data_IF_545507352218
#
_entry.id   IF_545507352218
#
_cell.length_a   1.000
_cell.length_b   1.000
_cell.length_c   1.000
_cell.angle_alpha   90.00
_cell.angle_beta   90.00
_cell.angle_gamma   90.00
#
_symmetry.space_group_name_H-M   'P 1'
#
loop_
_entity.id
_entity.type
_entity.pdbx_description
1 polymer ?
#
# COMPACT_ATOMS: atom_id res chain seq x y z
N UNK A 1 -18.61 -2.52 -2.79
CA UNK A 1 -18.21 -1.35 -3.72
C UNK A 1 -16.41 -1.63 -3.90
N UNK A 2 -15.80 -2.28 -4.96
CA UNK A 2 -14.61 -2.50 -4.66
C UNK A 2 -13.88 -0.82 -4.62
N UNK A 3 -14.09 -0.13 -5.49
CA UNK A 3 -13.53 0.69 -5.87
C UNK A 3 -13.39 2.01 -4.52
N UNK A 4 -14.70 1.66 -3.40
CA UNK A 4 -14.61 2.32 -2.03
C UNK A 4 -13.84 1.49 -1.09
N UNK A 5 -13.42 0.28 -0.95
CA UNK A 5 -12.51 -0.50 -0.03
C UNK A 5 -11.05 -0.36 -1.05
N UNK A 6 -10.77 -0.03 -2.40
CA UNK A 6 -9.27 0.83 -2.76
C UNK A 6 -8.88 2.01 -2.19
N UNK A 7 -10.04 3.08 -2.29
CA UNK A 7 -9.57 4.16 -1.96
C UNK A 7 -9.75 4.32 -0.43
N UNK A 8 -10.28 3.77 0.02
CA UNK A 8 -10.38 4.29 1.75
C UNK A 8 -9.06 3.49 2.65
N UNK A 9 -8.43 2.80 1.96
CA UNK A 9 -6.68 2.64 2.25
C UNK A 9 -5.66 4.05 2.31
N UNK A 10 -6.21 5.24 1.45
CA UNK A 10 -4.99 6.12 1.13
C UNK A 10 -5.62 7.30 2.32
N UNK A 11 -6.35 7.05 2.70
CA UNK A 11 -6.99 8.14 3.99
C UNK A 11 -6.18 7.75 4.98
N UNK A 12 -5.64 7.31 5.64
CA UNK A 12 -4.81 6.70 6.55
C UNK A 12 -3.65 7.29 5.94
N UNK A 13 -3.07 8.22 5.05
CA UNK A 13 -2.10 8.97 4.58
C UNK A 13 -2.30 10.57 5.21
N UNK A 14 -3.23 10.76 5.48
CA UNK A 14 -3.73 12.37 6.00
C UNK A 14 -2.97 12.29 7.35
N UNK A 15 -2.43 13.34 6.85
CA UNK A 15 -1.74 14.21 8.58
C UNK A 15 -0.46 12.96 8.71
N UNK A 16 0.10 12.14 7.95
CA UNK A 16 0.78 11.39 8.42
C UNK A 16 2.39 11.48 7.23
N UNK A 17 3.48 12.77 8.18
CA UNK A 17 4.06 13.37 6.76
C UNK A 17 5.20 12.31 7.47
N UNK A 18 5.61 11.54 8.36
CA UNK A 18 7.08 11.02 8.44
C UNK A 18 7.33 10.16 8.06
N UNK A 19 8.28 9.99 7.62
CA UNK A 19 9.10 8.58 7.28
C UNK A 19 9.05 7.51 8.32
N UNK A 20 8.38 6.20 7.51
CA UNK A 20 7.92 5.29 8.36
C UNK A 20 9.87 4.85 8.30
N UNK A 21 10.13 3.80 9.69
CA UNK A 21 11.28 2.77 10.04
C UNK A 21 11.49 1.76 8.67
N UNK A 22 12.48 1.92 7.61
CA UNK A 22 12.85 0.83 6.80
C UNK A 22 13.08 -0.63 7.73
N UNK A 23 12.36 -1.51 7.24
CA UNK A 23 12.30 -2.86 7.54
C UNK A 23 13.61 -3.52 8.00
N UNK A 24 13.95 -4.19 8.55
CA UNK A 24 15.66 -5.30 8.21
C UNK A 24 14.54 -6.67 7.43
N UNK A 25 15.80 -6.67 7.05
CA UNK A 25 15.75 -8.20 5.52
C UNK A 25 15.06 -9.30 6.69
N UNK A 26 14.03 -9.96 6.05
CA UNK A 26 13.34 -10.99 7.39
C UNK A 26 12.83 -10.70 8.44
N UNK A 27 12.59 -8.84 8.71
CA UNK A 27 11.70 -8.49 9.54
C UNK A 27 10.16 -8.57 9.55
N UNK A 28 9.57 -9.51 10.26
CA UNK A 28 8.08 -9.55 10.22
C UNK A 28 7.12 -8.83 10.87
N UNK A 29 5.85 -8.56 10.30
CA UNK A 29 5.01 -8.22 10.99
C UNK A 29 3.51 -9.19 11.34
N UNK A 30 2.82 -9.15 12.43
CA UNK A 30 1.81 -9.79 12.52
C UNK A 30 0.63 -9.21 13.00
N UNK A 31 -0.69 -9.40 12.67
CA UNK A 31 -2.01 -8.62 13.33
C UNK A 31 -3.17 -9.25 12.83
N UNK A 32 -3.90 -10.12 14.19
CA UNK A 32 -5.42 -9.92 13.87
C UNK A 32 -6.47 -9.14 13.94
N UNK A 33 -7.37 -8.95 13.11
CA UNK A 33 -8.55 -8.17 13.87
C UNK A 33 -9.92 -9.04 14.01
N UNK A 34 -10.12 -9.10 15.03
CA UNK A 34 -11.40 -10.32 16.04
C UNK A 34 -12.44 -9.99 14.84
N UNK A 35 -12.97 -8.85 15.33
CA UNK A 35 -14.08 -8.34 14.24
C UNK A 35 -14.45 -8.84 13.13
N UNK A 36 -13.49 -8.76 12.39
CA UNK A 36 -13.58 -9.58 10.44
C UNK A 36 -12.84 -11.32 10.59
N UNK A 37 -12.56 -11.23 11.46
CA UNK A 37 -11.40 -12.67 11.68
C UNK A 37 -10.34 -12.59 10.81
N UNK A 38 -9.69 -11.54 10.47
CA UNK A 38 -8.76 -11.44 9.30
C UNK A 38 -7.28 -11.53 9.97
N UNK A 39 -6.41 -12.26 9.26
CA UNK A 39 -5.39 -12.32 9.53
C UNK A 39 -4.50 -12.15 9.07
N UNK A 40 -3.09 -10.86 9.22
CA UNK A 40 -2.36 -10.71 8.32
C UNK A 40 -0.60 -10.82 8.78
N UNK A 41 -0.14 -11.03 7.65
CA UNK A 41 1.50 -11.17 7.88
C UNK A 41 2.08 -10.55 6.62
N UNK A 42 3.25 -9.51 7.14
CA UNK A 42 4.07 -9.35 6.08
C UNK A 42 5.59 -9.42 6.78
N UNK A 43 5.75 -9.50 5.59
CA UNK A 43 7.58 -9.79 5.79
C UNK A 43 8.46 -8.58 4.87
N UNK A 44 9.54 -8.04 5.46
CA UNK A 44 10.90 -7.64 4.89
C UNK A 44 11.56 -8.81 3.59
N UNK A 45 10.84 -8.76 2.70
CA UNK A 45 11.85 -9.88 1.63
C UNK A 45 12.83 -9.10 0.96
N UNK A 46 13.10 -7.81 0.78
CA UNK A 46 14.07 -7.86 0.25
C UNK A 46 14.64 -6.10 1.02
N UNK A 47 16.03 -5.66 1.01
CA UNK A 47 16.85 -4.73 1.60
C UNK A 47 17.32 -3.72 0.57
N UNK A 48 17.91 -4.28 -0.73
CA UNK A 48 18.06 -3.52 -1.99
C UNK A 48 17.92 -4.01 -3.42
N UNK A 49 16.57 -4.50 -3.71
CA UNK A 49 15.74 -2.21 -3.06
C UNK A 49 15.17 -2.90 -2.23
N UNK A 50 14.53 -2.01 -1.55
CA UNK A 50 13.03 -2.51 -0.29
C UNK A 50 11.93 -2.99 -0.74
N UNK A 51 11.64 -4.01 -0.07
CA UNK A 51 10.17 -4.76 -0.64
C UNK A 51 9.50 -5.63 0.48
N UNK A 52 8.55 -5.08 0.91
CA UNK A 52 7.79 -5.66 1.79
C UNK A 52 6.76 -6.51 0.93
N UNK A 53 6.51 -7.83 1.65
CA UNK A 53 5.32 -8.67 1.04
C UNK A 53 4.43 -8.49 1.87
N UNK A 54 3.01 -8.83 1.54
CA UNK A 54 1.74 -8.52 2.57
C UNK A 54 0.83 -9.66 2.13
N UNK A 55 0.20 -10.88 3.07
CA UNK A 55 -0.97 -11.81 2.94
C UNK A 55 -1.90 -11.25 3.94
N UNK A 56 -2.87 -11.06 3.59
CA UNK A 56 -4.20 -10.71 4.63
C UNK A 56 -5.67 -11.74 4.15
N UNK A 57 -5.85 -12.85 5.08
CA UNK A 57 -6.76 -13.81 4.80
C UNK A 57 -8.00 -13.13 5.74
N UNK A 58 -9.04 -13.89 5.15
CA UNK A 58 -10.47 -13.36 5.76
C UNK A 58 -11.30 -14.88 5.88
N UNK A 59 -12.65 -15.11 5.98
CA UNK A 59 -13.70 -16.15 5.59
C UNK A 59 -13.91 -15.66 4.35
N UNK A 60 -13.79 -14.17 3.93
CA UNK A 60 -14.75 -13.28 2.90
C UNK A 60 -13.11 -12.74 1.44
N UNK A 61 -12.41 -12.80 1.87
CA UNK A 61 -11.60 -12.72 1.15
C UNK A 61 -10.04 -12.77 1.29
N UNK A 62 -9.12 -12.92 0.27
CA UNK A 62 -7.64 -13.16 0.59
C UNK A 62 -7.06 -11.68 -0.37
N UNK A 63 -6.77 -11.00 0.57
CA UNK A 63 -5.31 -9.85 -0.78
C UNK A 63 -4.20 -10.35 0.06
N UNK A 64 -3.55 -9.96 -1.17
CA UNK A 64 -1.95 -10.22 -1.19
C UNK A 64 -1.09 -9.38 -2.24
N UNK A 65 -0.04 -8.95 -1.83
CA UNK A 65 0.84 -8.22 -2.88
C UNK A 65 2.48 -8.18 -2.04
N UNK A 66 2.65 -6.74 -2.80
CA UNK A 66 3.78 -6.29 -2.81
C UNK A 66 3.85 -4.60 -2.34
N UNK A 67 4.61 -4.04 -1.84
CA UNK A 67 4.84 -2.74 -1.81
C UNK A 67 6.96 -2.40 -1.57
N UNK A 68 6.47 -1.47 -2.65
CA UNK A 68 8.27 -1.30 -2.77
C UNK A 68 8.46 0.28 -3.06
N UNK A 69 8.43 0.92 -2.35
CA UNK A 69 8.46 2.33 -2.37
C UNK A 69 9.50 2.81 -3.02
N UNK A 70 9.60 3.67 -4.13
CA UNK A 70 10.83 3.85 -4.72
C UNK A 70 10.29 5.84 -4.80
N UNK A 71 11.36 6.48 -3.76
CA UNK A 71 11.49 7.70 -3.76
C UNK A 71 12.45 8.79 -5.14
N UNK A 72 11.65 9.66 -5.10
CA UNK A 72 12.51 10.64 -6.43
C UNK A 72 12.21 11.97 -6.04
N UNK A 73 13.39 12.63 -5.61
CA UNK A 73 13.38 13.94 -4.95
C UNK A 73 13.23 14.75 -6.04
N UNK A 74 12.72 15.84 -6.62
CA UNK A 74 12.19 17.21 -7.05
C UNK A 74 12.93 18.06 -6.64
N UNK A 75 13.86 18.33 -5.48
CA UNK A 75 13.98 19.93 -5.04
C UNK A 75 13.64 20.66 -4.08
N UNK A 76 12.18 20.80 -4.52
CA UNK A 76 10.61 21.02 -3.59
C UNK A 76 10.39 19.91 -2.54
N UNK A 77 10.10 19.04 -3.66
CA UNK A 77 8.91 17.86 -3.38
C UNK A 77 9.58 16.35 -3.50
N UNK A 78 8.69 15.45 -2.97
CA UNK A 78 9.37 14.25 -3.18
C UNK A 78 7.88 13.29 -3.94
N UNK A 79 8.48 13.22 -5.05
CA UNK A 79 7.49 12.02 -5.30
C UNK A 79 7.77 10.72 -4.97
N UNK A 80 6.69 9.85 -4.34
CA UNK A 80 6.52 8.48 -3.80
C UNK A 80 6.28 7.89 -5.17
N UNK A 81 6.63 6.64 -5.03
CA UNK A 81 6.06 5.32 -6.26
C UNK A 81 5.87 4.16 -5.66
N UNK A 82 4.83 3.91 -4.92
CA UNK A 82 4.60 2.43 -4.20
C UNK A 82 4.91 1.55 -5.40
N UNK A 83 6.07 0.64 -5.85
CA UNK A 83 5.84 0.01 -6.33
C UNK A 83 5.23 -1.21 -6.31
N UNK A 84 4.90 -2.19 -7.08
CA UNK A 84 4.32 -3.41 -6.16
C UNK A 84 2.77 -3.37 -6.90
N UNK A 85 2.03 -4.68 -6.97
CA UNK A 85 1.00 -5.01 -7.12
C UNK A 85 -0.30 -5.54 -5.76
N UNK A 86 -1.32 -5.13 -5.88
CA UNK A 86 -2.16 -5.75 -4.88
C UNK A 86 -3.28 -6.68 -5.64
N UNK A 87 -3.34 -7.75 -5.15
CA UNK A 87 -4.55 -8.60 -5.85
C UNK A 87 -5.64 -9.14 -4.73
N UNK A 88 -6.67 -8.70 -4.71
CA UNK A 88 -8.08 -9.01 -3.87
C UNK A 88 -8.64 -10.24 -4.35
N UNK A 89 -9.10 -11.56 -4.38
CA UNK A 89 -9.81 -12.52 -4.12
C UNK A 89 -10.95 -12.27 -3.44
N UNK A 90 -12.46 -12.19 -4.01
CA UNK A 90 -13.52 -12.28 -2.75
C UNK A 90 -14.20 -13.61 -3.10
N UNK A 91 -13.89 -14.56 -2.21
CA UNK A 91 -14.12 -16.26 -2.00
C UNK A 91 -15.46 -16.32 -2.71
N UNK A 92 -16.70 -15.80 -2.12
CA UNK A 92 -18.11 -15.91 -2.32
C UNK A 92 -18.44 -15.85 -3.47
N UNK A 93 -17.22 -14.72 -4.37
CA UNK A 93 -18.17 -14.33 -5.68
C UNK A 93 -17.27 -15.14 -6.74
N UNK A 94 -16.05 -15.50 -6.56
CA UNK A 94 -14.99 -16.02 -7.46
C UNK A 94 -14.28 -14.93 -8.19
N UNK A 95 -14.38 -13.58 -7.97
CA UNK A 95 -13.45 -12.38 -8.96
C UNK A 95 -12.40 -11.92 -7.87
N UNK A 96 -11.33 -11.94 -8.83
CA UNK A 96 -10.01 -11.47 -8.27
C UNK A 96 -9.76 -9.93 -8.76
N UNK A 97 -8.99 -8.87 -8.40
CA UNK A 97 -9.44 -7.51 -8.86
C UNK A 97 -7.57 -7.32 -8.49
N UNK A 98 -7.16 -7.11 -9.41
CA UNK A 98 -5.84 -6.66 -9.75
C UNK A 98 -5.65 -5.55 -9.40
N UNK A 99 -4.80 -4.29 -8.93
CA UNK A 99 -4.78 -3.01 -8.81
C UNK A 99 -2.60 -2.30 -8.51
N UNK A 100 -2.13 -1.71 -9.52
CA UNK A 100 -1.11 -1.05 -8.51
C UNK A 100 -1.23 -0.13 -7.65
N UNK A 101 -0.84 0.52 -6.77
CA UNK A 101 -0.72 1.63 -5.83
C UNK A 101 -0.70 2.82 -6.31
N UNK A 102 -1.49 4.13 -5.79
CA UNK A 102 -1.35 5.41 -6.66
C UNK A 102 0.34 6.09 -6.03
N UNK A 103 0.65 7.03 -7.23
CA UNK A 103 2.08 7.96 -6.57
C UNK A 103 1.59 8.85 -5.79
N UNK A 104 2.22 9.33 -4.80
CA UNK A 104 2.11 10.69 -3.87
C UNK A 104 3.11 11.64 -3.90
N UNK A 105 2.43 12.90 -4.11
CA UNK A 105 3.66 14.06 -3.54
C UNK A 105 3.52 14.18 -2.62
N UNK A 106 5.00 14.40 -1.69
CA UNK A 106 4.98 15.36 -0.68
C UNK A 106 6.12 16.81 -1.22
N UNK A 107 4.96 17.79 -0.61
CA UNK A 107 5.50 19.12 -1.56
C UNK A 107 6.16 19.84 0.00
N UNK A 108 7.05 20.96 -0.38
CA UNK A 108 7.07 22.03 0.58
C UNK A 108 8.16 21.64 1.48
N UNK A 109 9.24 20.52 1.22
CA UNK A 109 9.98 19.67 2.13
C UNK A 109 11.08 20.59 2.67
N UNK A 110 11.73 21.40 1.90
CA UNK A 110 12.52 22.57 2.51
C UNK A 110 12.17 23.71 3.14
N UNK A 111 11.28 24.45 2.64
CA UNK A 111 10.54 25.90 3.27
C UNK A 111 9.44 25.78 3.11
N UNK A 112 8.23 25.87 4.22
CA UNK A 112 6.92 26.12 3.91
C UNK A 112 6.15 25.40 4.93
N UNK A 113 4.46 24.92 4.78
CA UNK A 113 3.95 23.81 5.42
C UNK A 113 3.97 22.76 4.17
N UNK A 114 4.54 21.30 4.95
CA UNK A 114 4.48 20.48 4.43
C UNK A 114 3.05 19.93 3.69
N UNK A 115 2.55 19.58 3.07
CA UNK A 115 1.23 19.00 2.43
C UNK A 115 1.47 17.75 1.60
N UNK A 116 0.57 16.24 1.63
CA UNK A 116 0.44 15.59 0.78
C UNK A 116 -0.82 15.63 -0.36
N UNK A 117 -0.43 14.95 -1.44
CA UNK A 117 -0.83 14.75 -2.69
C UNK A 117 -1.34 13.11 -3.25
N UNK A 118 -2.45 12.67 -3.39
CA UNK A 118 -2.62 11.44 -4.21
C UNK A 118 -2.47 12.09 -5.59
N UNK A 119 -1.23 11.56 -6.56
CA UNK A 119 -1.42 11.80 -8.17
C UNK A 119 -1.40 10.16 -8.72
N UNK A 120 -2.59 10.95 -9.73
CA UNK A 120 -3.36 9.47 -10.75
C UNK A 120 -3.92 9.13 -10.28
N UNK A 121 -4.76 8.24 -11.71
CA UNK A 121 -5.76 7.71 -11.42
C UNK A 121 -5.77 6.06 -11.00
N UNK A 122 -6.62 5.16 -10.43
CA UNK A 122 -6.18 4.20 -10.45
C UNK A 122 -7.00 3.28 -11.02
N UNK A 123 -6.79 2.28 -11.77
CA UNK A 123 -7.13 1.28 -12.77
C UNK A 123 -7.04 0.15 -12.20
N UNK A 124 -7.80 -0.85 -11.75
CA UNK A 124 -8.11 -2.43 -11.51
C UNK A 124 -8.80 -3.05 -12.71
N UNK A 125 -8.06 -4.23 -12.75
CA UNK A 125 -8.18 -5.31 -13.87
C UNK A 125 -9.07 -6.31 -13.13
N UNK A 126 -10.37 -6.73 -13.37
CA UNK A 126 -11.13 -7.98 -13.35
C UNK A 126 -10.91 -9.31 -14.29
N UNK A 127 -10.21 -10.04 -13.14
CA UNK A 127 -10.18 -11.37 -13.95
C UNK A 127 -11.52 -11.99 -13.27
N UNK A 128 -12.13 -13.26 -14.31
CA UNK A 128 -13.09 -13.76 -14.02
C UNK A 128 -12.32 -15.30 -13.59
#
# INVERSE_FOLDING_TARGET
NICAYIVSAYSSNWLRLNKPFNPLLGETFEYEIESSKTKIVCEQVSHHPPISAYHAESPHFILRGTSAPKLRFWGKSIEVKPEGMATLELKSRGEIYTWKSVNCCVHNIIVGKIWFEQVRLIGFIVDD
#
